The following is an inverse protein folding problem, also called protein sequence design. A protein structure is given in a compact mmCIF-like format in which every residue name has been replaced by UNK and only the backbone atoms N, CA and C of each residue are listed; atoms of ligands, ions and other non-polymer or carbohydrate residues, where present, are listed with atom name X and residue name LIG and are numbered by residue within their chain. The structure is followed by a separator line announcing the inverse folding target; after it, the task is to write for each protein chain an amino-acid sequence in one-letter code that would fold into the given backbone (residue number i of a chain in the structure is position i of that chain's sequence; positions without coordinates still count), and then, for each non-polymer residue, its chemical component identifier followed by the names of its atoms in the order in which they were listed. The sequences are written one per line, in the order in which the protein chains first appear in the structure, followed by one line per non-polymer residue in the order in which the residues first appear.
data_IF_291660745222
#
_entry.id   IF_291660745222
#
_cell.length_a   1.000
_cell.length_b   1.000
_cell.length_c   1.000
_cell.angle_alpha   90.00
_cell.angle_beta   90.00
_cell.angle_gamma   90.00
#
_symmetry.space_group_name_H-M   'P 1'
#
loop_
_entity.id
_entity.type
_entity.pdbx_description
1 polymer ?
#
# COMPACT_ATOMS: atom_id res chain seq x y z
N UNK A 1 -16.49 -8.95 -10.88
CA UNK A 1 -16.20 -8.08 -9.93
C UNK A 1 -14.69 -7.58 -10.48
N UNK A 2 -13.96 -6.25 -10.29
CA UNK A 2 -12.79 -5.55 -11.07
C UNK A 2 -12.48 -4.89 -9.76
N UNK A 3 -11.00 -3.98 -10.50
CA UNK A 3 -10.79 -3.15 -9.76
C UNK A 3 -11.05 -1.77 -10.01
N UNK A 4 -11.47 -0.96 -8.06
CA UNK A 4 -12.26 0.12 -7.99
C UNK A 4 -11.23 1.15 -7.42
N UNK A 5 -11.96 2.12 -7.01
CA UNK A 5 -11.52 3.06 -6.71
C UNK A 5 -12.41 3.27 -5.39
N UNK A 6 -11.98 2.75 -4.01
CA UNK A 6 -13.49 2.66 -2.79
C UNK A 6 -12.64 4.53 -1.59
N UNK A 7 -13.52 5.13 -1.62
CA UNK A 7 -13.17 6.02 -0.79
C UNK A 7 -13.84 5.26 0.73
N UNK A 8 -12.80 5.50 1.54
CA UNK A 8 -12.64 4.73 2.64
C UNK A 8 -12.97 6.11 3.99
N UNK A 9 -13.93 5.88 4.96
CA UNK A 9 -13.71 6.82 6.08
C UNK A 9 -13.56 5.67 7.38
N UNK A 10 -12.40 6.24 8.21
CA UNK A 10 -12.13 5.52 9.70
C UNK A 10 -12.61 6.42 10.38
N UNK A 11 -13.61 6.01 11.32
CA UNK A 11 -14.59 6.86 12.08
C UNK A 11 -13.84 6.97 13.63
N UNK A 12 -12.50 5.89 13.76
CA UNK A 12 -12.18 5.84 15.42
C UNK A 12 -11.18 7.32 15.04
N UNK A 13 -10.33 7.41 14.41
CA UNK A 13 -9.38 8.24 14.07
C UNK A 13 -9.89 9.10 13.42
N UNK A 14 -10.99 9.36 12.53
CA UNK A 14 -11.45 10.60 12.11
C UNK A 14 -10.95 10.93 10.54
N UNK A 15 -10.77 10.01 9.62
CA UNK A 15 -9.74 10.40 8.71
C UNK A 15 -10.59 9.86 7.45
N UNK A 16 -10.54 10.65 6.35
CA UNK A 16 -10.93 9.61 4.86
C UNK A 16 -9.70 9.36 3.63
N UNK A 17 -9.95 8.80 3.02
CA UNK A 17 -8.96 8.66 1.78
C UNK A 17 -9.94 7.47 0.66
N UNK A 18 -8.99 7.76 -0.58
CA UNK A 18 -9.34 7.13 -1.55
C UNK A 18 -7.99 6.12 -1.66
N UNK A 19 -8.51 4.74 -1.72
CA UNK A 19 -7.71 3.48 -2.05
C UNK A 19 -8.21 2.85 -3.38
N UNK A 20 -7.22 2.29 -4.14
CA UNK A 20 -7.16 1.07 -5.30
C UNK A 20 -7.26 -0.03 -4.30
N UNK A 21 -8.59 -1.21 -5.06
CA UNK A 21 -9.01 -2.29 -4.27
C UNK A 21 -9.38 -3.49 -5.14
N UNK A 22 -9.15 -4.41 -5.20
CA UNK A 22 -9.85 -5.28 -5.76
C UNK A 22 -11.40 -5.41 -4.66
N UNK A 23 -12.41 -5.66 -5.64
CA UNK A 23 -13.64 -5.67 -4.32
C UNK A 23 -13.59 -7.62 -4.74
N UNK A 24 -13.84 -7.93 -3.40
CA UNK A 24 -13.99 -9.44 -3.18
C UNK A 24 -16.12 -10.10 -3.23
N UNK A 25 -16.75 -9.05 -2.45
CA UNK A 25 -18.04 -9.37 -1.93
C UNK A 25 -18.18 -7.46 -1.84
N UNK A 26 -20.10 -7.62 -2.08
CA UNK A 26 -20.21 -6.33 -1.56
C UNK A 26 -20.02 -5.29 -0.47
N UNK A 27 -19.18 -6.21 0.49
CA UNK A 27 -18.61 -5.71 1.79
C UNK A 27 -16.97 -6.09 2.13
N UNK A 28 -16.38 -6.55 0.98
CA UNK A 28 -14.90 -7.11 1.15
C UNK A 28 -13.87 -6.49 0.51
N UNK A 29 -12.78 -6.00 0.32
CA UNK A 29 -12.23 -5.51 -0.66
C UNK A 29 -10.68 -6.05 0.01
N UNK A 30 -9.55 -6.37 -0.98
CA UNK A 30 -8.40 -6.50 -0.87
C UNK A 30 -8.00 -5.24 -1.63
N UNK A 31 -7.31 -4.46 -0.67
CA UNK A 31 -5.82 -3.13 -1.43
C UNK A 31 -5.24 -3.43 -2.61
N UNK A 32 -5.92 -2.52 -3.52
CA UNK A 32 -4.09 -2.39 -4.13
C UNK A 32 -2.98 -1.31 -4.26
N UNK A 33 -3.24 -0.57 -3.23
CA UNK A 33 -2.49 0.65 -3.02
C UNK A 33 -2.33 0.84 -1.33
N UNK A 34 -1.14 1.42 -0.78
CA UNK A 34 -1.07 1.32 0.48
C UNK A 34 -1.74 2.66 0.72
N UNK A 35 -2.56 2.74 2.03
CA UNK A 35 -2.82 4.23 2.87
C UNK A 35 -1.07 4.76 3.13
N UNK A 36 -1.33 5.83 2.62
CA UNK A 36 -0.01 7.40 3.26
C UNK A 36 0.52 7.24 4.69
N UNK A 37 -0.44 6.81 5.55
CA UNK A 37 0.29 6.90 7.05
C UNK A 37 -0.69 5.86 7.85
N UNK A 38 -1.86 5.45 7.79
CA UNK A 38 -2.19 3.86 8.39
C UNK A 38 -1.17 2.82 7.84
N UNK A 39 -0.64 2.18 8.88
CA UNK A 39 0.53 1.02 8.67
C UNK A 39 -0.32 -0.17 8.50
N UNK A 40 -1.64 -0.18 9.06
CA UNK A 40 -2.39 -1.78 9.08
C UNK A 40 -3.76 -1.10 7.34
N UNK A 41 -2.86 -0.23 6.81
CA UNK A 41 -3.94 -0.63 5.24
C UNK A 41 -2.74 -0.55 4.59
N UNK A 42 -1.99 -1.34 4.05
CA UNK A 42 -1.24 -1.88 2.73
C UNK A 42 -1.67 -2.66 1.87
N UNK A 43 -0.66 -2.45 0.87
CA UNK A 43 -1.05 -3.21 -0.13
C UNK A 43 -1.16 -4.99 0.24
N UNK A 44 -2.44 -5.29 -0.29
CA UNK A 44 -2.51 -6.89 -0.04
C UNK A 44 -3.69 -7.39 1.44
N UNK A 45 -3.71 -5.88 1.94
CA UNK A 45 -4.71 -6.16 3.14
C UNK A 45 -6.20 -6.09 2.80
N UNK A 46 -6.84 -7.33 3.19
CA UNK A 46 -8.59 -7.54 3.07
C UNK A 46 -9.35 -6.65 4.13
N UNK A 47 -9.79 -6.00 3.84
CA UNK A 47 -10.86 -4.84 4.64
C UNK A 47 -12.39 -5.51 4.55
N UNK A 48 -12.98 -5.29 5.74
CA UNK A 48 -14.38 -4.96 5.91
C UNK A 48 -15.06 -3.74 5.82
N UNK A 49 -15.79 -3.44 5.04
CA UNK A 49 -16.75 -2.54 5.64
C UNK A 49 -18.24 -2.62 5.83
N UNK A 50 -18.56 -1.31 6.48
CA UNK A 50 -19.92 -1.21 6.45
C UNK A 50 -20.66 0.09 5.27
N UNK A 51 -21.95 -0.17 5.41
CA UNK A 51 -22.79 0.69 4.31
C UNK A 51 -22.25 2.31 3.68
N UNK A 52 -22.82 2.68 2.36
CA UNK A 52 -22.12 3.87 1.38
C UNK A 52 -22.72 4.86 2.29
N UNK A 53 -22.02 5.92 3.15
CA UNK A 53 -22.50 7.59 3.14
C UNK A 53 -22.79 7.90 2.21
N UNK A 54 -23.80 8.34 2.36
CA UNK A 54 -24.47 9.61 1.07
C UNK A 54 -24.09 10.90 1.61
N UNK A 55 -23.64 11.85 1.30
CA UNK A 55 -23.94 11.95 -0.52
C UNK A 55 -22.64 11.68 -1.00
N UNK A 56 -21.22 10.92 -0.57
CA UNK A 56 -20.54 10.88 -0.80
C UNK A 56 -19.97 9.58 -1.42
N UNK A 57 -20.99 8.39 -1.20
CA UNK A 57 -20.67 6.95 -1.41
C UNK A 57 -19.16 6.27 -0.64
N UNK A 58 -19.11 7.25 0.45
CA UNK A 58 -17.97 6.58 0.95
C UNK A 58 -18.21 5.39 1.87
N UNK A 59 -17.30 4.29 1.76
CA UNK A 59 -17.70 3.16 2.91
C UNK A 59 -17.43 3.51 4.17
N UNK A 60 -17.39 2.99 5.23
CA UNK A 60 -17.21 2.76 6.77
C UNK A 60 -16.27 1.73 6.85
N UNK A 61 -14.75 1.94 7.30
CA UNK A 61 -14.12 1.07 7.78
C UNK A 61 -14.83 0.18 9.22
N UNK A 62 -14.90 -0.84 9.04
CA UNK A 62 -15.28 -1.91 10.12
C UNK A 62 -14.30 -2.74 10.50
N UNK A 63 -13.50 -3.29 9.84
CA UNK A 63 -12.32 -4.08 10.19
C UNK A 63 -11.45 -4.52 9.04
N UNK A 64 -10.13 -4.93 9.71
CA UNK A 64 -9.41 -5.78 8.77
C UNK A 64 -9.42 -7.15 9.14
N UNK A 65 -9.33 -7.61 8.15
CA UNK A 65 -9.88 -9.39 7.63
C UNK A 65 -9.04 -10.15 7.82
N UNK A 66 -7.93 -9.62 7.30
CA UNK A 66 -6.36 -10.05 6.42
C UNK A 66 -5.49 -9.44 6.74
N UNK A 67 -4.09 -9.31 7.27
CA UNK A 67 -2.89 -8.73 7.20
C UNK A 67 -2.40 -8.75 5.88
N UNK A 68 -1.74 -7.74 5.21
CA UNK A 68 -0.93 -8.21 3.75
C UNK A 68 -0.06 -9.44 4.23
N UNK A 69 0.46 -10.20 3.41
CA UNK A 69 1.26 -11.08 3.13
C UNK A 69 2.72 -10.63 3.20
N UNK A 70 2.99 -9.27 2.95
CA UNK A 70 3.73 -8.48 2.08
C UNK A 70 4.41 -7.56 3.66
N UNK A 71 5.52 -7.99 4.16
CA UNK A 71 6.46 -6.74 4.60
C UNK A 71 6.38 -5.48 4.25
N UNK A 72 6.17 -4.31 4.30
CA UNK A 72 6.15 -2.95 4.28
C UNK A 72 7.01 -2.08 4.73
N UNK A 73 7.84 -1.63 4.22
CA UNK A 73 8.65 -0.69 4.42
C UNK A 73 8.74 0.70 3.56
N UNK A 74 9.06 2.04 4.63
CA UNK A 74 8.63 3.18 3.72
C UNK A 74 10.13 4.20 4.36
N UNK A 75 10.16 4.95 3.19
CA UNK A 75 11.77 5.70 3.48
C UNK A 75 12.06 6.74 2.39
N UNK A 76 12.36 8.22 2.67
CA UNK A 76 12.16 9.42 2.66
C UNK A 76 13.22 9.54 1.42
N UNK A 77 13.51 9.79 0.23
CA UNK A 77 14.39 9.24 -0.79
C UNK A 77 14.91 10.96 -0.38
N UNK A 78 16.54 10.96 -0.75
CA UNK A 78 17.15 12.23 -0.95
C UNK A 78 17.59 12.52 -2.51
N UNK A 79 17.74 13.73 -2.38
CA UNK A 79 18.63 14.63 -3.82
C UNK A 79 20.05 13.80 -4.54
N UNK A 80 20.46 12.97 -3.34
CA UNK A 80 21.42 11.65 -3.42
C UNK A 80 20.87 10.22 -4.30
N UNK A 81 19.68 10.23 -4.03
CA UNK A 81 19.72 8.89 -4.37
C UNK A 81 19.35 8.71 -6.18
N UNK A 82 19.95 7.57 -6.46
CA UNK A 82 19.97 7.41 -7.65
C UNK A 82 18.72 6.67 -8.03
N UNK A 83 18.19 7.31 -8.39
CA UNK A 83 16.56 7.40 -9.61
C UNK A 83 16.13 5.67 -10.58
N UNK A 84 17.91 5.67 -10.96
CA UNK A 84 17.84 4.25 -11.94
C UNK A 84 17.94 3.25 -11.12
N UNK A 85 18.88 3.35 -10.23
CA UNK A 85 18.99 1.93 -9.30
C UNK A 85 17.54 1.80 -8.23
N UNK A 86 17.07 2.90 -8.04
CA UNK A 86 15.59 2.56 -6.98
C UNK A 86 14.68 2.19 -7.71
N UNK A 87 15.10 2.24 -9.51
CA UNK A 87 13.89 1.55 -10.53
C UNK A 87 13.91 0.02 -10.06
N UNK A 88 15.27 0.11 -10.87
CA UNK A 88 16.08 -1.61 -10.90
C UNK A 88 15.62 -2.61 -9.49
N UNK A 89 15.81 -1.63 -8.50
CA UNK A 89 15.36 -2.19 -7.11
C UNK A 89 13.55 -2.35 -7.14
N UNK A 90 13.11 -1.44 -7.50
CA UNK A 90 11.68 -1.65 -7.21
C UNK A 90 11.30 -2.91 -8.30
N UNK A 91 11.59 -2.94 -10.25
CA UNK A 91 11.33 -3.95 -10.72
C UNK A 91 11.74 -5.39 -9.60
N UNK A 92 13.20 -5.89 -9.54
CA UNK A 92 13.15 -6.53 -8.65
C UNK A 92 12.48 -6.87 -7.73
N UNK A 93 11.80 -5.73 -7.27
CA UNK A 93 10.66 -6.34 -6.08
C UNK A 93 9.56 -6.70 -6.90
N UNK A 94 8.97 -6.25 -7.95
CA UNK A 94 8.15 -6.79 -8.76
C UNK A 94 7.82 -8.06 -9.43
N UNK A 95 9.29 -8.84 -10.01
CA UNK A 95 9.45 -9.81 -10.08
C UNK A 95 9.22 -10.85 -8.93
N UNK A 96 9.17 -10.27 -7.76
CA UNK A 96 9.06 -11.50 -6.65
C UNK A 96 7.72 -11.45 -6.22
N UNK A 97 6.64 -11.02 -7.42
CA UNK A 97 5.48 -10.74 -6.50
C UNK A 97 4.81 -9.74 -5.53
N UNK A 98 6.20 -8.87 -5.18
CA UNK A 98 6.16 -7.81 -4.23
C UNK A 98 5.39 -6.44 -4.91
N UNK A 99 4.96 -5.36 -4.45
CA UNK A 99 4.77 -3.96 -5.13
C UNK A 99 5.18 -2.94 -4.21
N UNK A 100 5.86 -1.75 -5.15
CA UNK A 100 6.77 -0.61 -5.22
C UNK A 100 5.61 0.34 -5.71
N UNK A 101 6.18 1.74 -4.81
CA UNK A 101 5.79 2.80 -5.32
C UNK A 101 6.35 3.94 -5.07
N UNK A 102 6.70 5.17 -5.45
CA UNK A 102 6.66 6.50 -5.19
C UNK A 102 5.77 7.34 -4.92
N UNK A 103 5.92 7.98 -4.07
CA UNK A 103 4.37 9.26 -3.68
C UNK A 103 5.37 10.29 -3.34
N UNK A 104 4.62 11.25 -3.95
CA UNK A 104 5.38 12.86 -4.32
C UNK A 104 6.43 13.23 -4.31
N UNK A 105 6.99 12.03 -5.00
CA UNK A 105 8.21 11.96 -5.86
C UNK A 105 9.50 12.39 -4.63
N UNK A 106 9.48 11.81 -3.48
CA UNK A 106 9.95 11.65 -2.61
C UNK A 106 10.18 10.72 -1.52
N UNK A 107 8.91 10.13 -1.49
CA UNK A 107 8.54 9.17 -0.12
C UNK A 107 8.62 7.79 -0.70
N UNK A 108 9.68 6.65 -0.96
CA UNK A 108 9.23 5.16 -1.40
C UNK A 108 8.40 4.69 -0.44
N UNK A 109 7.71 3.47 -0.68
CA UNK A 109 6.78 2.70 -0.11
C UNK A 109 6.71 1.25 -0.80
N UNK A 110 7.45 0.12 -0.38
CA UNK A 110 7.84 -0.81 -0.80
C UNK A 110 6.99 -2.22 -0.27
N UNK A 111 6.64 -3.23 -0.41
CA UNK A 111 5.84 -4.35 0.27
C UNK A 111 6.70 -5.55 -0.59
N UNK A 112 6.83 -6.27 0.36
CA UNK A 112 7.79 -7.78 -0.38
C UNK A 112 7.26 -9.05 0.33
N UNK A 113 7.39 -10.00 -0.26
CA UNK A 113 6.80 -10.69 0.18
C UNK A 113 7.28 -11.50 1.48
N UNK A 114 6.87 -11.71 2.96
CA UNK A 114 6.97 -12.25 3.63
C UNK A 114 8.04 -13.21 4.15
N UNK A 115 7.72 -14.06 2.76
CA UNK A 115 8.76 -15.35 2.63
C UNK A 115 10.20 -15.39 1.61
N UNK A 116 9.88 -14.07 0.97
CA UNK A 116 11.01 -13.45 0.31
C UNK A 116 12.38 -13.37 1.24
N UNK A 117 13.30 -13.96 0.74
CA UNK A 117 14.86 -13.25 0.99
C UNK A 117 15.42 -12.20 0.29
N UNK A 118 14.86 -11.10 0.32
CA UNK A 118 15.17 -9.78 -0.62
C UNK A 118 15.58 -8.87 0.52
N UNK A 119 16.40 -8.66 0.48
CA UNK A 119 17.64 -8.04 1.46
C UNK A 119 17.12 -6.64 1.68
N UNK A 120 16.32 -6.03 1.13
CA UNK A 120 15.67 -4.49 1.25
C UNK A 120 16.58 -3.47 1.35
N UNK A 121 17.16 -3.59 2.93
CA UNK A 121 18.26 -2.97 3.87
C UNK A 121 19.56 -2.38 3.03
N UNK A 122 20.16 -3.44 2.53
CA UNK A 122 21.67 -3.76 2.05
C UNK A 122 21.40 -3.19 0.77
N UNK A 123 20.05 -3.25 -0.61
CA UNK A 123 20.22 -2.60 -1.47
C UNK A 123 19.71 -0.89 -1.14
N UNK A 124 18.53 -0.86 -0.44
CA UNK A 124 18.60 0.68 -0.18
C UNK A 124 19.69 1.49 0.28
N UNK A 125 20.60 0.68 1.29
CA UNK A 125 21.92 1.70 1.33
C UNK A 125 22.55 1.56 0.43
N UNK A 126 22.86 1.32 -0.68
CA UNK A 126 23.65 1.31 -2.25
C UNK A 126 23.08 2.82 -2.73
N UNK A 127 22.10 2.73 -2.58
CA UNK A 127 21.47 3.85 -3.93
C UNK A 127 21.14 5.55 -2.77
N UNK A 128 21.24 5.56 -1.47
CA UNK A 128 21.34 6.52 -0.40
C UNK A 128 22.08 7.37 0.02
N UNK A 129 23.36 6.77 -0.31
CA UNK A 129 24.84 7.84 -0.38
C UNK A 129 25.39 7.62 0.77
#
# INVERSE_FOLDING_TARGET
MGEINIKLYNPEDGWSCTLDALQLSDIEFELRSNHLWEESLTYGTIIQVVEKQEPDNSYVLKAIRKESDFYTSRFLLNSNTDQSKLRMIGDEIMELGGYWEVVFGGYAIVNIPKDSNFKLDERIKSIMG
#
